data_IF_352406143406
#
_entry.id   IF_352406143406
#
_cell.length_a   1.000
_cell.length_b   1.000
_cell.length_c   1.000
_cell.angle_alpha   90.00
_cell.angle_beta   90.00
_cell.angle_gamma   90.00
#
_symmetry.space_group_name_H-M   'P 1'
#
loop_
_entity.id
_entity.type
_entity.pdbx_description
1 polymer ?
#
# COMPACT_ATOMS: atom_id res chain seq x y z
N UNK A 1 -21.68 9.70 15.76
CA UNK A 1 -21.75 10.34 14.41
C UNK A 1 -21.35 8.57 13.74
N UNK A 2 -21.88 7.54 12.96
CA UNK A 2 -21.05 6.44 12.89
C UNK A 2 -19.81 6.55 11.82
N UNK A 3 -18.60 6.32 12.79
CA UNK A 3 -17.45 6.50 12.06
C UNK A 3 -17.27 5.14 11.30
N UNK A 4 -17.84 4.90 10.17
CA UNK A 4 -17.95 4.05 9.34
C UNK A 4 -16.19 3.41 8.94
N UNK A 5 -15.51 2.58 9.38
CA UNK A 5 -14.22 1.96 9.04
C UNK A 5 -14.40 2.20 7.14
N UNK A 6 -13.91 3.36 6.61
CA UNK A 6 -13.63 3.44 5.44
C UNK A 6 -12.66 2.58 4.28
N UNK A 7 -12.53 1.48 4.20
CA UNK A 7 -12.25 0.70 3.12
C UNK A 7 -13.24 0.82 1.96
N UNK A 8 -12.26 1.25 1.01
CA UNK A 8 -13.07 1.74 -0.62
C UNK A 8 -13.59 0.72 -1.11
N UNK A 9 -14.66 0.30 -1.21
CA UNK A 9 -15.68 -0.48 -1.85
C UNK A 9 -15.88 -0.01 -3.25
N UNK A 10 -16.78 1.48 -3.39
CA UNK A 10 -17.25 1.86 -5.03
C UNK A 10 -16.32 2.88 -5.16
N UNK A 11 -16.19 3.22 -6.79
CA UNK A 11 -15.57 4.73 -7.12
C UNK A 11 -16.01 5.88 -6.03
N UNK A 12 -17.87 5.83 -5.83
CA UNK A 12 -18.64 6.71 -5.40
C UNK A 12 -17.98 7.32 -3.79
N UNK A 13 -17.42 6.39 -3.15
CA UNK A 13 -16.87 6.13 -1.55
C UNK A 13 -15.52 7.42 -1.53
N UNK A 14 -14.79 6.92 -2.76
CA UNK A 14 -13.46 8.58 -2.63
C UNK A 14 -14.43 9.59 -2.39
N UNK A 15 -15.30 10.56 -2.84
CA UNK A 15 -15.71 11.79 -3.04
C UNK A 15 -16.61 11.72 -1.18
N UNK A 16 -16.70 10.57 -0.63
CA UNK A 16 -17.30 10.58 0.91
C UNK A 16 -15.72 10.19 1.89
N UNK A 17 -14.60 10.55 1.37
CA UNK A 17 -13.63 9.67 2.23
C UNK A 17 -13.41 11.40 2.68
N UNK A 18 -13.09 11.60 4.05
CA UNK A 18 -13.10 12.29 4.64
C UNK A 18 -11.95 12.20 5.98
N UNK A 19 -11.70 11.14 6.12
CA UNK A 19 -10.56 10.74 7.01
C UNK A 19 -10.25 9.49 6.89
N UNK A 20 -8.85 9.11 7.04
CA UNK A 20 -8.52 7.60 7.21
C UNK A 20 -8.02 7.40 8.92
N UNK A 21 -8.09 6.85 10.02
CA UNK A 21 -7.53 6.46 10.76
C UNK A 21 -7.42 7.77 11.32
N UNK A 22 -8.68 8.07 11.98
CA UNK A 22 -8.58 9.43 12.28
C UNK A 22 -8.11 11.07 11.89
N UNK A 23 -7.11 10.62 10.54
CA UNK A 23 -6.28 11.70 10.49
C UNK A 23 -7.36 12.33 9.33
N UNK A 24 -7.55 13.52 8.83
CA UNK A 24 -8.08 14.29 8.02
C UNK A 24 -7.26 14.00 6.60
N UNK A 25 -8.40 14.26 5.50
CA UNK A 25 -7.32 14.27 4.04
C UNK A 25 -6.59 15.18 4.10
N UNK A 26 -6.75 16.38 4.69
CA UNK A 26 -5.63 17.37 4.42
C UNK A 26 -4.62 17.29 5.38
N UNK A 27 -4.64 16.51 6.17
CA UNK A 27 -3.55 16.01 6.83
C UNK A 27 -2.43 15.07 5.98
N UNK A 28 -3.07 13.71 5.54
CA UNK A 28 -2.43 12.82 4.67
C UNK A 28 -2.30 13.29 3.75
N UNK A 29 -3.29 14.17 2.70
CA UNK A 29 -2.04 15.35 1.76
C UNK A 29 -1.29 15.66 2.11
N UNK A 30 -0.75 16.79 2.88
CA UNK A 30 -0.08 17.55 3.34
C UNK A 30 1.07 16.29 3.82
N UNK A 31 1.30 14.98 4.14
CA UNK A 31 2.39 14.18 4.47
C UNK A 31 2.53 13.56 3.51
N UNK A 32 1.85 13.60 2.17
CA UNK A 32 1.86 12.21 1.00
C UNK A 32 2.76 12.98 0.32
N UNK A 33 3.02 14.59 0.06
CA UNK A 33 3.83 15.34 -0.73
C UNK A 33 5.36 15.22 -0.22
N UNK A 34 6.12 15.37 -1.13
CA UNK A 34 7.41 15.25 -0.91
C UNK A 34 7.89 16.21 0.23
N UNK A 35 9.02 16.01 1.08
CA UNK A 35 10.09 16.71 2.03
C UNK A 35 10.91 16.97 1.46
N UNK A 36 11.92 18.14 1.24
CA UNK A 36 13.58 18.33 1.15
C UNK A 36 14.22 17.28 2.18
N UNK A 37 13.78 17.88 3.53
CA UNK A 37 14.63 17.72 5.29
C UNK A 37 13.62 17.28 6.04
N UNK A 38 13.99 16.83 6.99
CA UNK A 38 13.41 16.59 8.13
C UNK A 38 13.29 17.56 9.30
N UNK A 39 13.70 18.52 8.62
CA UNK A 39 13.80 19.79 9.66
C UNK A 39 12.42 20.63 9.09
N UNK A 40 11.89 20.99 8.20
CA UNK A 40 10.80 21.68 7.55
C UNK A 40 9.70 20.74 7.93
N UNK A 41 9.31 19.67 8.70
CA UNK A 41 7.99 19.19 9.56
C UNK A 41 8.48 18.01 10.82
N UNK A 42 9.42 19.01 11.73
CA UNK A 42 9.72 18.32 12.95
C UNK A 42 8.36 17.08 13.76
N UNK A 43 7.46 17.73 13.40
CA UNK A 43 6.12 16.32 13.74
C UNK A 43 5.67 15.31 13.24
N UNK A 44 5.71 15.62 11.38
CA UNK A 44 5.19 14.55 10.86
C UNK A 44 5.81 13.63 9.85
N UNK A 45 7.25 14.22 9.63
CA UNK A 45 8.77 13.67 9.16
C UNK A 45 8.45 12.34 8.95
N UNK A 46 8.52 11.60 10.17
CA UNK A 46 8.29 10.09 10.15
C UNK A 46 7.41 9.16 9.09
N UNK A 47 6.01 10.22 8.67
CA UNK A 47 5.06 9.98 8.11
C UNK A 47 5.17 10.11 6.70
N UNK A 48 6.21 11.00 6.45
CA UNK A 48 6.12 11.47 4.79
C UNK A 48 7.48 10.80 4.51
N UNK A 49 7.63 11.04 3.08
CA UNK A 49 8.41 10.19 2.25
C UNK A 49 9.22 11.15 1.13
N UNK A 50 10.70 11.06 0.98
CA UNK A 50 11.17 12.24 0.32
C UNK A 50 10.96 11.91 -1.07
N UNK A 51 10.23 11.21 -1.81
CA UNK A 51 10.28 10.97 -3.05
C UNK A 51 8.92 11.25 -3.21
N UNK A 52 7.87 11.02 -1.76
CA UNK A 52 6.58 11.54 -1.72
C UNK A 52 5.53 10.01 -2.41
N UNK A 53 4.42 10.64 -1.89
CA UNK A 53 3.11 9.60 -1.94
C UNK A 53 2.35 10.15 -3.77
N UNK A 54 2.57 11.51 -3.60
CA UNK A 54 1.46 12.31 -4.76
C UNK A 54 2.63 13.30 -5.32
N UNK A 55 2.22 13.40 -6.44
CA UNK A 55 3.06 14.89 -7.61
C UNK A 55 2.44 16.79 -6.38
N UNK A 56 3.08 17.04 -7.03
CA UNK A 56 3.34 18.37 -6.34
C UNK A 56 1.67 19.12 -5.98
N UNK A 57 1.51 19.11 -7.33
CA UNK A 57 -0.18 19.33 -7.91
C UNK A 57 -0.96 18.30 -8.28
N UNK A 58 -1.01 17.08 -7.06
CA UNK A 58 -2.67 16.52 -7.17
C UNK A 58 -2.48 16.02 -5.69
N UNK A 59 -4.53 16.28 -5.81
CA UNK A 59 -4.93 16.02 -4.34
C UNK A 59 -4.71 14.38 -4.03
N UNK A 60 -5.03 14.13 -2.73
CA UNK A 60 -4.74 12.36 -2.76
C UNK A 60 -6.46 11.83 -3.08
N UNK A 61 -7.34 12.06 -2.98
CA UNK A 61 -8.95 12.13 -3.52
C UNK A 61 -8.45 11.91 -5.15
N UNK A 62 -7.92 12.91 -6.07
CA UNK A 62 -7.70 12.57 -7.09
C UNK A 62 -6.53 11.51 -7.73
N UNK A 63 -5.59 11.23 -6.83
CA UNK A 63 -4.49 10.32 -7.06
C UNK A 63 -5.61 8.67 -6.97
N UNK A 64 -6.50 8.69 -6.27
CA UNK A 64 -7.35 7.17 -5.70
C UNK A 64 -8.52 7.47 -7.29
N UNK A 65 -8.78 8.67 -7.49
CA UNK A 65 -9.86 8.50 -8.70
C UNK A 65 -9.33 8.15 -9.76
N UNK A 66 -7.96 8.61 -10.39
CA UNK A 66 -7.23 8.15 -11.37
C UNK A 66 -6.51 6.90 -11.33
N UNK A 67 -6.48 6.39 -10.40
CA UNK A 67 -6.25 4.94 -10.66
C UNK A 67 -6.91 3.74 -10.58
N UNK A 68 -8.46 4.49 -10.00
CA UNK A 68 -9.43 3.64 -9.92
C UNK A 68 -10.12 3.34 -11.15
N UNK A 69 -10.08 4.51 -12.31
CA UNK A 69 -10.54 4.90 -13.66
C UNK A 69 -9.48 4.18 -14.40
N UNK A 70 -8.31 4.17 -14.26
CA UNK A 70 -7.43 3.18 -14.91
C UNK A 70 -7.75 1.49 -14.55
N UNK A 71 -7.72 1.12 -13.99
CA UNK A 71 -8.40 0.03 -13.83
C UNK A 71 -9.84 -0.45 -14.27
N UNK A 72 -10.75 0.56 -13.85
CA UNK A 72 -11.76 0.81 -14.70
C UNK A 72 -11.90 0.03 -16.16
N UNK A 73 -10.84 1.14 -16.61
CA UNK A 73 -10.74 1.09 -18.31
C UNK A 73 -10.05 0.23 -18.76
N UNK A 74 -9.22 -0.88 -17.76
CA UNK A 74 -8.41 -1.87 -18.55
C UNK A 74 -9.44 -2.80 -18.31
N UNK A 75 -10.41 -3.24 -17.59
CA UNK A 75 -11.26 -4.30 -17.40
C UNK A 75 -12.34 -3.93 -18.38
N UNK A 76 -12.45 -3.13 -18.61
CA UNK A 76 -13.33 -2.86 -20.15
C UNK A 76 -12.49 -3.34 -21.29
N UNK A 77 -11.56 -2.68 -21.51
CA UNK A 77 -10.20 -2.86 -23.02
C UNK A 77 -9.87 -4.81 -22.47
N UNK A 78 -10.14 -5.11 -21.57
CA UNK A 78 -9.50 -6.44 -21.84
C UNK A 78 -10.28 -7.93 -21.30
N UNK A 79 -11.69 -6.92 -21.29
CA UNK A 79 -12.90 -8.06 -21.03
C UNK A 79 -13.30 -8.34 -19.58
N UNK A 80 -12.08 -7.89 -18.41
CA UNK A 80 -11.97 -8.94 -16.92
C UNK A 80 -12.88 -7.88 -16.29
N UNK A 81 -12.77 -8.47 -15.07
CA UNK A 81 -13.28 -7.72 -13.69
C UNK A 81 -12.80 -7.82 -12.30
N UNK A 82 -11.47 -7.33 -12.52
CA UNK A 82 -10.49 -7.65 -11.96
C UNK A 82 -10.64 -6.00 -10.58
N UNK A 83 -10.83 -6.57 -9.40
CA UNK A 83 -10.63 -5.58 -8.38
C UNK A 83 -9.70 -4.98 -7.88
N UNK A 84 -9.14 -3.77 -6.94
CA UNK A 84 -7.85 -3.63 -6.02
C UNK A 84 -7.75 -4.58 -5.13
N UNK A 85 -8.73 -5.21 -4.39
CA UNK A 85 -8.07 -6.29 -3.67
C UNK A 85 -7.95 -7.69 -4.59
N UNK A 86 -7.88 -7.80 -5.55
CA UNK A 86 -7.61 -9.08 -6.48
C UNK A 86 -6.21 -8.74 -7.19
N UNK A 87 -5.68 -7.64 -7.29
CA UNK A 87 -4.30 -6.77 -7.39
C UNK A 87 -3.90 -7.55 -6.49
N UNK A 88 -3.79 -6.54 -5.05
CA UNK A 88 -2.99 -6.56 -3.68
C UNK A 88 -2.94 -8.07 -3.42
N UNK A 89 -3.81 -9.18 -3.85
CA UNK A 89 -3.75 -10.21 -3.66
C UNK A 89 -2.98 -11.13 -4.23
N UNK A 90 -3.01 -10.99 -5.77
CA UNK A 90 -2.11 -10.93 -6.72
C UNK A 90 -0.37 -10.58 -6.58
N UNK A 91 -0.27 -9.31 -6.05
CA UNK A 91 1.03 -9.01 -5.35
C UNK A 91 1.37 -9.67 -4.36
N UNK A 92 0.80 -9.86 -2.92
CA UNK A 92 0.91 -11.06 -2.27
C UNK A 92 1.38 -12.43 -1.97
N UNK A 93 0.44 -12.88 -3.25
CA UNK A 93 0.95 -14.17 -3.92
C UNK A 93 2.59 -14.39 -3.95
N UNK A 94 2.33 -13.01 -5.51
CA UNK A 94 4.03 -13.55 -5.80
C UNK A 94 5.20 -13.11 -4.63
N UNK A 95 5.01 -12.46 -3.48
CA UNK A 95 5.68 -12.22 -2.30
C UNK A 95 5.73 -13.45 -1.75
N UNK A 96 4.67 -13.75 -1.37
CA UNK A 96 4.58 -15.33 -0.55
C UNK A 96 5.65 -16.43 -0.96
N UNK A 97 5.34 -16.43 -2.49
CA UNK A 97 6.30 -17.56 -3.25
C UNK A 97 7.63 -17.50 -2.96
N UNK A 98 7.97 -15.88 -3.37
CA UNK A 98 9.18 -15.94 -3.54
C UNK A 98 9.98 -15.34 -2.22
N UNK A 99 9.62 -15.64 -1.03
CA UNK A 99 9.81 -16.27 0.44
C UNK A 99 9.99 -17.15 0.50
N UNK A 100 8.94 -18.44 -0.07
CA UNK A 100 8.97 -19.72 0.29
C UNK A 100 10.11 -20.45 -0.34
N UNK A 101 10.46 -19.93 -2.23
CA UNK A 101 11.30 -20.04 -2.83
C UNK A 101 13.11 -19.86 -2.24
N UNK A 102 12.78 -18.59 -1.19
CA UNK A 102 13.91 -18.31 -0.90
C UNK A 102 14.57 -19.23 0.45
N UNK A 103 13.08 -19.54 1.14
CA UNK A 103 13.49 -20.50 2.40
C UNK A 103 13.53 -21.67 1.73
N UNK A 104 12.86 -22.48 0.62
CA UNK A 104 12.83 -23.73 0.12
C UNK A 104 14.34 -23.96 -0.17
N UNK A 105 15.31 -23.12 -1.02
CA UNK A 105 16.51 -23.07 -1.69
C UNK A 105 17.54 -22.29 -0.30
N UNK A 106 17.22 -22.54 0.64
CA UNK A 106 18.01 -21.79 1.92
C UNK A 106 18.77 -20.79 1.57
N UNK A 107 18.41 -19.68 1.02
CA UNK A 107 18.87 -18.82 0.84
C UNK A 107 18.88 -17.68 1.75
N UNK A 108 19.79 -16.50 1.71
CA UNK A 108 19.46 -15.57 2.91
C UNK A 108 18.35 -14.89 2.05
N UNK A 109 18.34 -13.59 3.11
CA UNK A 109 16.57 -13.11 3.28
C UNK A 109 17.07 -12.03 2.19
N UNK A 110 18.31 -11.14 1.59
CA UNK A 110 17.68 -10.54 0.30
C UNK A 110 19.00 -11.07 -0.77
N UNK A 111 18.83 -12.06 -0.46
CA UNK A 111 19.03 -13.22 -1.70
C UNK A 111 17.92 -13.00 -2.95
N UNK A 112 18.43 -12.35 -4.33
CA UNK A 112 17.68 -12.23 -5.49
C UNK A 112 16.98 -13.96 -5.79
N UNK A 113 15.33 -13.87 -6.00
CA UNK A 113 14.79 -14.71 -6.58
C UNK A 113 14.50 -14.82 -8.04
N UNK A 114 14.67 -16.23 -8.52
CA UNK A 114 13.74 -16.06 -10.33
C UNK A 114 12.57 -17.04 -9.78
N UNK A 115 11.71 -16.60 -10.06
CA UNK A 115 10.00 -17.28 -10.20
C UNK A 115 9.41 -17.51 -11.26
N UNK A 116 8.51 -18.45 -10.95
CA UNK A 116 7.79 -18.89 -12.60
C UNK A 116 6.10 -18.38 -12.24
N UNK A 117 5.78 -17.40 -11.96
CA UNK A 117 4.33 -17.18 -11.47
C UNK A 117 3.60 -17.73 -12.22
N UNK A 118 2.62 -18.15 -11.83
CA UNK A 118 1.01 -18.80 -12.69
C UNK A 118 1.70 -19.67 -14.03
N UNK A 119 3.13 -20.44 -13.95
CA UNK A 119 3.33 -21.12 -15.03
C UNK A 119 4.11 -21.08 -16.35
N UNK A 120 3.63 -19.27 -16.49
CA UNK A 120 3.90 -18.29 -17.62
C UNK A 120 5.20 -17.43 -17.61
N UNK A 121 4.67 -16.89 -16.37
CA UNK A 121 5.62 -15.20 -16.30
C UNK A 121 6.81 -15.68 -14.91
N UNK A 122 7.99 -15.30 -16.14
CA UNK A 122 9.56 -15.27 -15.08
C UNK A 122 8.90 -14.01 -14.52
N UNK A 123 9.18 -13.89 -13.42
CA UNK A 123 9.85 -12.99 -12.70
C UNK A 123 11.03 -12.80 -12.39
N UNK A 124 11.74 -11.92 -11.79
CA UNK A 124 13.03 -12.20 -11.29
C UNK A 124 12.88 -10.76 -9.99
N UNK A 125 12.97 -11.10 -8.99
CA UNK A 125 12.42 -10.19 -7.65
C UNK A 125 13.99 -9.88 -6.46
N UNK A 126 14.38 -9.05 -6.33
CA UNK A 126 15.13 -8.44 -5.36
C UNK A 126 14.51 -8.24 -3.91
N UNK A 127 14.90 -8.78 -2.83
CA UNK A 127 14.70 -7.94 -1.66
C UNK A 127 15.45 -6.96 -0.99
N UNK A 128 14.97 -5.87 -0.56
CA UNK A 128 16.04 -5.30 0.27
C UNK A 128 15.61 -5.08 1.44
N UNK A 129 16.16 -5.04 2.69
CA UNK A 129 15.89 -4.75 4.25
C UNK A 129 16.97 -3.80 4.77
N UNK A 130 16.13 -2.00 4.86
CA UNK A 130 16.69 -1.27 5.29
C UNK A 130 16.82 -1.05 7.04
N UNK A 131 18.13 -0.63 7.09
CA UNK A 131 17.88 -0.19 8.75
C UNK A 131 17.19 0.81 9.57
N UNK A 132 16.59 1.56 8.75
CA UNK A 132 15.12 2.30 8.98
C UNK A 132 14.12 2.10 8.85
N UNK A 133 12.82 2.63 9.44
CA UNK A 133 11.33 2.14 9.05
C UNK A 133 10.64 3.17 8.67
N UNK A 134 10.01 3.39 7.43
CA UNK A 134 8.79 3.91 6.85
C UNK A 134 7.71 3.95 7.86
N UNK A 135 6.89 4.52 8.23
CA UNK A 135 5.74 4.70 8.97
C UNK A 135 4.68 4.40 8.07
N UNK A 136 3.55 4.24 8.21
CA UNK A 136 2.03 4.59 7.11
C UNK A 136 2.02 6.03 7.44
N UNK A 137 1.63 6.82 5.85
CA UNK A 137 1.24 7.97 5.66
C UNK A 137 0.01 7.66 6.61
N UNK A 138 -0.61 6.71 7.12
CA UNK A 138 -2.13 7.07 7.98
C UNK A 138 -1.73 6.87 9.54
N UNK A 139 -0.82 6.87 9.55
CA UNK A 139 -0.13 6.86 11.14
C UNK A 139 -0.76 7.56 12.52
N UNK A 140 -1.44 6.97 13.27
CA UNK A 140 -2.13 7.97 14.61
C UNK A 140 -1.41 7.62 15.50
N UNK A 141 -0.09 8.58 15.75
CA UNK A 141 -0.13 8.31 17.64
C UNK A 141 -1.27 8.78 18.78
N UNK A 142 -2.19 9.11 18.58
CA UNK A 142 -3.17 9.53 19.39
C UNK A 142 -4.04 8.48 20.03
N UNK A 143 -4.28 7.59 18.71
CA UNK A 143 -5.40 6.63 19.30
C UNK A 143 -4.28 5.51 19.47
N UNK A 144 -3.14 4.89 19.28
CA UNK A 144 -2.52 4.38 20.05
C UNK A 144 -2.11 4.54 21.42
N UNK A 145 -1.90 6.18 22.00
CA UNK A 145 -2.52 6.24 23.31
C UNK A 145 -3.64 6.01 24.30
N UNK A 146 -4.73 5.88 23.48
CA UNK A 146 -6.46 6.13 23.97
C UNK A 146 -6.16 4.69 23.74
N UNK A 147 -6.24 3.37 23.42
CA UNK A 147 -6.49 2.24 23.41
C UNK A 147 -5.82 1.16 24.32
N UNK A 148 -4.24 2.20 24.71
CA UNK A 148 -3.91 1.61 26.24
C UNK A 148 -4.52 1.86 27.49
N UNK A 149 -5.17 3.33 27.60
CA UNK A 149 -5.67 3.91 28.63
C UNK A 149 -7.38 2.72 29.10
N UNK A 150 -8.04 2.26 27.53
CA UNK A 150 -8.98 1.73 28.21
C UNK A 150 -9.78 0.67 28.06
N UNK A 151 -8.32 -0.32 28.09
CA UNK A 151 -8.01 -1.88 28.31
C UNK A 151 -8.71 -2.00 29.74
N UNK A 152 -8.85 -1.33 30.50
CA UNK A 152 -8.98 -1.40 31.73
C UNK A 152 -10.61 -1.15 32.22
N UNK A 153 -11.42 -0.82 31.46
CA UNK A 153 -13.03 -0.85 31.99
C UNK A 153 -14.41 -1.08 30.64
N UNK A 154 -14.77 -1.83 31.16
CA UNK A 154 -15.99 -2.58 30.37
C UNK A 154 -16.22 -3.43 29.46
N UNK A 155 -16.88 -4.14 29.50
CA UNK A 155 -16.84 -5.59 28.74
C UNK A 155 -18.61 -5.56 28.16
N UNK A 156 -18.97 -4.42 27.41
CA UNK A 156 -20.55 -4.43 26.78
C UNK A 156 -20.55 -4.10 25.30
N UNK A 157 -19.68 -3.90 24.26
CA UNK A 157 -19.74 -3.51 23.24
C UNK A 157 -18.41 -4.00 22.01
N UNK A 158 -18.09 -5.62 22.20
CA UNK A 158 -16.90 -6.35 21.85
C UNK A 158 -16.91 -6.18 20.31
N UNK A 159 -17.94 -6.51 19.33
CA UNK A 159 -18.22 -6.54 17.62
C UNK A 159 -17.59 -5.00 16.91
N UNK A 160 -18.13 -4.00 17.40
CA UNK A 160 -17.45 -2.34 16.84
C UNK A 160 -15.88 -2.36 17.99
N UNK A 161 -15.48 -2.60 18.48
CA UNK A 161 -14.42 -2.40 18.90
C UNK A 161 -13.19 -3.71 17.89
N UNK A 162 -13.93 -4.50 17.96
CA UNK A 162 -13.07 -5.59 17.25
C UNK A 162 -12.96 -4.94 15.82
N UNK A 163 -13.69 -4.30 15.40
CA UNK A 163 -13.56 -3.69 13.58
C UNK A 163 -12.56 -2.34 13.76
N UNK A 164 -12.21 -1.54 14.65
CA UNK A 164 -11.96 -0.75 15.06
C UNK A 164 -10.57 -0.77 15.33
N UNK A 165 -9.82 -1.81 16.54
CA UNK A 165 -8.93 -2.43 16.47
C UNK A 165 -8.14 -2.78 15.06
N UNK A 166 -9.13 -3.91 14.53
CA UNK A 166 -8.41 -4.56 13.22
C UNK A 166 -8.02 -3.39 12.12
N UNK A 167 -8.75 -2.21 11.96
CA UNK A 167 -8.33 -1.14 11.06
C UNK A 167 -7.16 -0.12 11.30
N UNK A 168 -7.23 -0.17 13.16
CA UNK A 168 -6.20 0.54 13.95
C UNK A 168 -5.04 0.23 13.46
N UNK A 169 -4.79 -1.44 13.35
CA UNK A 169 -4.01 -2.37 13.38
C UNK A 169 -3.40 -2.38 12.08
N UNK A 170 -4.59 -1.87 11.36
CA UNK A 170 -3.65 -2.09 9.65
C UNK A 170 -2.71 -0.71 8.97
N UNK A 171 -3.58 0.46 9.76
CA UNK A 171 -2.91 1.71 9.64
C UNK A 171 -1.75 2.15 10.23
N UNK A 172 -1.75 1.37 11.81
CA UNK A 172 -0.49 2.02 12.28
C UNK A 172 0.48 1.22 12.02
N UNK A 173 0.63 0.26 11.29
CA UNK A 173 1.82 0.10 10.69
C UNK A 173 3.28 0.83 10.42
N UNK A 174 4.53 0.03 10.42
CA UNK A 174 5.79 0.24 9.75
C UNK A 174 6.30 -0.40 9.37
N UNK A 175 7.51 -0.63 8.11
CA UNK A 175 8.00 -1.16 7.41
C UNK A 175 9.25 -0.97 7.33
N UNK A 176 10.62 -1.90 6.35
CA UNK A 176 11.94 -1.78 6.14
C UNK A 176 11.81 -2.18 5.45
N UNK A 177 10.92 -3.05 4.65
CA UNK A 177 11.60 -3.93 3.36
C UNK A 177 11.08 -3.06 2.01
N UNK A 178 11.73 -3.79 1.11
CA UNK A 178 11.19 -3.27 -0.53
C UNK A 178 11.62 -4.44 -0.96
N UNK A 179 10.42 -4.80 -2.01
CA UNK A 179 10.37 -5.76 -3.19
C UNK A 179 10.74 -4.69 -4.68
N UNK A 180 12.23 -4.77 -5.50
CA UNK A 180 12.01 -4.81 -7.00
C UNK A 180 11.80 -5.77 -7.79
N UNK A 181 10.12 -5.73 -8.50
CA UNK A 181 10.08 -6.90 -8.95
C UNK A 181 9.99 -6.76 -10.64
N UNK A 182 10.65 -7.81 -11.70
CA UNK A 182 10.47 -7.52 -12.73
C UNK A 182 9.93 -8.47 -13.55
N UNK A 183 9.68 -8.16 -14.28
CA UNK A 183 9.45 -9.05 -15.59
C UNK A 183 9.96 -9.35 -16.50
N UNK A 184 10.94 -10.54 -16.45
CA UNK A 184 11.68 -10.95 -17.29
C UNK A 184 11.79 -11.06 -18.95
N UNK A 185 10.44 -11.02 -19.35
CA UNK A 185 10.04 -10.78 -21.00
C UNK A 185 9.99 -9.57 -21.20
N UNK A 186 9.05 -9.24 -20.19
CA UNK A 186 8.64 -7.47 -20.86
C UNK A 186 10.12 -6.59 -20.07
N UNK A 187 10.72 -7.09 -19.54
CA UNK A 187 11.58 -5.98 -19.16
C UNK A 187 11.50 -4.76 -18.20
N UNK A 188 10.12 -4.82 -18.17
CA UNK A 188 8.95 -3.81 -17.11
C UNK A 188 9.31 -4.66 -15.63
N UNK A 189 9.53 -3.27 -14.39
CA UNK A 189 10.10 -3.62 -12.91
C UNK A 189 8.54 -2.68 -12.18
N UNK A 190 8.67 -2.50 -11.20
CA UNK A 190 7.91 -2.30 -10.18
C UNK A 190 9.06 -2.15 -8.57
N UNK A 191 8.97 -1.06 -7.79
CA UNK A 191 9.19 -1.23 -6.50
C UNK A 191 7.82 -1.38 -5.35
N UNK A 192 7.61 -2.69 -4.61
CA UNK A 192 6.88 -2.21 -3.94
C UNK A 192 7.56 -2.02 -2.25
N UNK A 193 6.95 -1.19 -1.53
CA UNK A 193 7.69 -0.78 -0.48
C UNK A 193 6.72 -1.49 0.74
N UNK A 194 7.16 -2.45 1.29
CA UNK A 194 6.59 -3.45 2.35
C UNK A 194 6.58 -4.98 2.08
N UNK A 195 5.91 -5.20 2.58
CA UNK A 195 5.30 -7.06 2.68
C UNK A 195 3.71 -7.01 2.68
N UNK A 196 3.36 -8.33 2.53
CA UNK A 196 2.00 -9.05 2.48
C UNK A 196 1.30 -8.01 3.43
N UNK A 197 1.78 -7.83 4.64
CA UNK A 197 1.22 -7.01 5.53
C UNK A 197 1.26 -5.59 6.36
N UNK A 198 1.97 -5.15 5.94
CA UNK A 198 2.92 -3.51 5.43
C UNK A 198 2.72 -3.18 4.52
N UNK A 199 2.92 -1.84 4.59
CA UNK A 199 3.23 -0.86 3.46
C UNK A 199 2.47 -1.18 1.77
N UNK A 200 2.81 -0.68 1.04
CA UNK A 200 1.76 -0.33 -0.16
C UNK A 200 0.78 -1.54 -0.54
N UNK A 201 1.15 -1.98 -0.54
CA UNK A 201 -0.03 -3.32 -0.60
C UNK A 201 -1.45 -3.17 0.06
N UNK A 202 -1.21 -3.03 1.27
CA UNK A 202 -2.41 -2.59 2.05
C UNK A 202 -3.21 -1.32 1.45
N UNK A 203 -2.58 -0.49 1.14
CA UNK A 203 -3.11 0.86 0.90
C UNK A 203 -4.01 0.45 -0.92
N UNK A 204 -3.13 -0.51 -1.44
CA UNK A 204 -3.78 -1.02 -2.86
C UNK A 204 -5.21 -1.69 -2.59
N UNK A 205 -4.97 -2.62 -1.48
CA UNK A 205 -6.36 -3.63 -1.26
C UNK A 205 -7.18 -2.78 -0.67
N UNK A 206 -7.10 -1.54 -0.06
CA UNK A 206 -8.13 -1.06 1.27
C UNK A 206 -8.81 0.27 0.15
N UNK A 207 -8.09 1.01 -0.16
CA UNK A 207 -8.11 2.09 -0.82
C UNK A 207 -7.98 2.36 -2.21
N UNK A 208 -7.77 1.50 -2.95
CA UNK A 208 -7.14 1.07 -4.46
C UNK A 208 -6.08 2.46 -4.82
N UNK A 209 -5.35 3.11 -3.85
CA UNK A 209 -4.68 3.70 -4.04
C UNK A 209 -3.11 3.10 -4.07
N UNK A 210 -2.29 3.97 -5.21
CA UNK A 210 -0.86 3.07 -5.60
C UNK A 210 0.12 4.45 -5.71
N UNK A 211 1.14 4.10 -4.94
CA UNK A 211 2.52 5.43 -4.13
C UNK A 211 2.63 5.67 -5.54
N UNK A 212 2.96 7.24 -5.67
CA UNK A 212 3.92 7.86 -6.51
C UNK A 212 3.19 8.23 -7.68
N UNK A 213 3.73 10.04 -8.26
CA UNK A 213 3.21 10.05 -9.29
C UNK A 213 3.88 9.64 -10.53
N UNK A 214 3.98 10.23 -11.66
CA UNK A 214 4.33 9.17 -12.84
C UNK A 214 6.36 9.59 -13.22
N UNK A 215 6.47 10.48 -11.95
CA UNK A 215 8.10 10.78 -12.07
C UNK A 215 8.79 9.97 -10.66
N UNK A 216 8.15 9.45 -9.82
CA UNK A 216 8.44 8.88 -8.60
C UNK A 216 9.01 7.45 -8.81
N UNK A 217 10.14 7.39 -8.62
CA UNK A 217 10.87 5.67 -8.93
C UNK A 217 9.32 4.32 -8.18
N UNK A 218 9.11 5.04 -6.92
CA UNK A 218 7.82 4.16 -6.75
C UNK A 218 6.84 4.10 -7.21
N UNK A 219 6.49 5.06 -7.88
CA UNK A 219 5.43 4.65 -8.91
C UNK A 219 4.58 3.27 -9.56
N UNK A 220 3.57 2.91 -8.69
CA UNK A 220 3.27 1.98 -9.04
C UNK A 220 1.79 2.18 -9.62
N UNK A 221 1.77 2.13 -11.02
CA UNK A 221 1.26 2.39 -12.26
C UNK A 221 0.23 1.11 -12.14
N UNK A 222 -1.21 0.74 -11.91
CA UNK A 222 -1.94 0.15 -12.00
C UNK A 222 -1.62 -0.94 -13.38
N UNK A 223 -2.22 -0.24 -14.06
CA UNK A 223 -1.82 -1.08 -15.47
C UNK A 223 -0.28 -1.57 -15.71
N UNK A 224 0.85 -0.95 -14.96
CA UNK A 224 1.98 -1.62 -15.45
C UNK A 224 2.21 -2.72 -14.72
N UNK A 225 1.47 -2.86 -13.29
CA UNK A 225 1.55 -3.33 -12.11
C UNK A 225 0.83 -4.91 -13.28
N UNK A 226 -0.54 -4.41 -13.40
CA UNK A 226 -1.07 -5.77 -14.55
C UNK A 226 -0.47 -6.24 -15.49
N UNK A 227 0.72 -5.58 -16.14
CA UNK A 227 1.34 -6.00 -17.28
C UNK A 227 2.35 -6.79 -17.10
N UNK A 228 3.07 -6.81 -15.32
CA UNK A 228 4.61 -7.60 -15.13
C UNK A 228 3.79 -8.92 -14.70
N UNK A 229 2.93 -8.59 -13.83
CA UNK A 229 1.60 -9.75 -13.38
C UNK A 229 0.73 -10.65 -13.65
N UNK A 230 0.39 -10.78 -15.39
CA UNK A 230 -0.39 -11.25 -15.93
C UNK A 230 0.51 -11.35 -17.57
N UNK A 231 -0.15 -12.65 -18.17
CA UNK A 231 0.17 -12.65 -19.49
C UNK A 231 -1.19 -12.15 -20.38
N UNK A 232 -0.70 -11.79 -20.92
CA UNK A 232 -1.35 -11.32 -22.37
C UNK A 232 -1.70 -12.80 -23.67
#
# INVERSE_FOLDING_TARGET
MKKQTKFLKEFKDIDELNNINNLSIEIIEKRAKIIQDNTSDPESWRYRSFDGFLGENESFKERIKNDWKLLEQWNLDNKQSLTHIDISNKLKDVINQCEQTRKDLNFGPMAPIKLLYNKEIELYIVKNIYNGFQYSLFWNEKQKQQNNNNNNNNNKNKEKEKEEEEEEGIWNRKWNIEYKIQNIKTQQEILVSGDNDNGIINYIENLGFYEGDEFNQYRINPIKLLSILMSK
#
